data_IF_049646163191
#
_entry.id   IF_049646163191
#
_cell.length_a   1.000
_cell.length_b   1.000
_cell.length_c   1.000
_cell.angle_alpha   90.00
_cell.angle_beta   90.00
_cell.angle_gamma   90.00
#
_symmetry.space_group_name_H-M   'P 1'
#
loop_
_entity.id
_entity.type
_entity.pdbx_description
1 polymer ?
#
# COMPACT_ATOMS: atom_id res chain seq x y z
N UNK A 1 -15.95 5.45 -5.46
CA UNK A 1 -15.25 4.13 -5.53
C UNK A 1 -16.39 3.08 -4.81
N UNK A 2 -16.20 2.21 -5.70
CA UNK A 2 -17.93 1.33 -5.18
C UNK A 2 -16.97 -0.15 -4.80
N UNK A 3 -17.26 -0.60 -3.62
CA UNK A 3 -16.90 -1.79 -3.34
C UNK A 3 -17.94 -3.02 -3.39
N UNK A 4 -17.52 -4.27 -4.35
CA UNK A 4 -18.31 -4.80 -4.40
C UNK A 4 -18.21 -6.16 -3.86
N UNK A 5 -17.40 -6.82 -3.35
CA UNK A 5 -17.45 -8.14 -2.53
C UNK A 5 -15.89 -8.28 -2.12
N UNK A 6 -15.97 -8.46 -1.08
CA UNK A 6 -14.35 -9.19 -0.36
C UNK A 6 -13.57 -8.53 0.53
N UNK A 7 -12.30 -8.71 1.21
CA UNK A 7 -11.71 -7.66 2.22
C UNK A 7 -10.79 -7.25 1.35
N UNK A 8 -10.39 -6.09 1.24
CA UNK A 8 -9.41 -4.89 1.05
C UNK A 8 -9.34 -3.93 2.00
N UNK A 9 -7.93 -3.28 1.89
CA UNK A 9 -7.71 -1.87 1.78
C UNK A 9 -9.01 -0.55 1.91
N UNK A 10 -9.57 -1.20 0.84
CA UNK A 10 -10.61 0.05 -0.02
C UNK A 10 -12.05 -0.05 0.89
N UNK A 11 -12.36 -1.44 1.13
CA UNK A 11 -13.45 -1.28 1.71
C UNK A 11 -13.28 -0.92 3.21
N UNK A 12 -12.16 -1.51 4.10
CA UNK A 12 -11.57 -0.59 5.43
C UNK A 12 -12.02 0.70 5.03
N UNK A 13 -11.36 1.28 4.17
CA UNK A 13 -11.54 3.01 4.19
C UNK A 13 -12.73 3.27 3.86
N UNK A 14 -13.95 2.98 3.47
CA UNK A 14 -15.04 3.22 3.06
C UNK A 14 -15.43 2.86 4.30
N UNK A 15 -15.73 1.59 5.32
CA UNK A 15 -16.24 1.40 6.78
C UNK A 15 -15.59 2.17 7.78
N UNK A 16 -14.49 3.27 7.74
CA UNK A 16 -14.23 4.01 8.55
C UNK A 16 -15.17 5.57 7.99
N UNK A 17 -15.73 5.46 6.57
CA UNK A 17 -17.23 6.68 7.09
C UNK A 17 -16.13 7.84 5.80
N UNK A 18 -14.80 7.03 5.37
CA UNK A 18 -13.94 7.86 4.79
C UNK A 18 -14.45 7.52 3.00
N UNK A 19 -14.22 8.51 2.42
CA UNK A 19 -14.40 9.01 0.70
C UNK A 19 -13.46 9.95 0.39
N UNK A 20 -13.53 9.76 -1.27
CA UNK A 20 -12.22 10.60 -1.85
C UNK A 20 -10.92 10.08 -2.21
N UNK A 21 -9.74 10.67 -1.80
CA UNK A 21 -8.35 10.70 -2.01
C UNK A 21 -8.14 9.57 -0.79
N UNK A 22 -7.33 7.87 -1.39
CA UNK A 22 -7.36 6.81 -0.61
C UNK A 22 -5.64 6.88 -0.32
N UNK A 23 -4.47 6.91 -1.58
CA UNK A 23 -3.31 6.77 -1.11
C UNK A 23 -2.44 7.18 -2.52
N UNK A 24 -1.38 7.49 -2.34
CA UNK A 24 -0.03 7.79 -3.59
C UNK A 24 0.70 6.16 -3.63
N UNK A 25 0.46 5.70 -4.74
CA UNK A 25 1.26 5.24 -5.34
C UNK A 25 2.29 5.15 -5.93
N UNK A 26 4.02 4.64 -5.49
CA UNK A 26 4.98 4.87 -6.30
C UNK A 26 5.49 3.82 -6.51
N UNK A 27 6.10 3.83 -7.82
CA UNK A 27 6.86 2.85 -8.60
C UNK A 27 7.81 2.55 -8.36
N UNK A 28 8.54 1.39 -7.80
CA UNK A 28 9.87 1.16 -7.76
C UNK A 28 10.13 0.13 -8.55
N UNK A 29 11.80 -0.03 -8.31
CA UNK A 29 12.18 -1.59 -9.31
C UNK A 29 12.66 -2.61 -8.16
N UNK A 30 12.56 -2.30 -6.79
CA UNK A 30 13.04 -2.98 -5.63
C UNK A 30 12.00 -2.79 -4.77
N UNK A 31 11.34 -3.16 -4.15
CA UNK A 31 10.56 -2.88 -2.68
C UNK A 31 11.15 -3.44 -1.09
N UNK A 32 11.54 -4.21 -1.43
CA UNK A 32 12.49 -5.28 -0.04
C UNK A 32 13.45 -4.04 0.58
N UNK A 33 14.25 -3.42 -0.11
CA UNK A 33 15.28 -2.25 1.01
C UNK A 33 14.42 -0.96 1.64
N UNK A 34 13.40 -0.81 0.71
CA UNK A 34 12.64 0.68 1.06
C UNK A 34 11.90 0.14 2.39
N UNK A 35 10.85 -0.93 2.57
CA UNK A 35 10.44 -1.92 3.45
C UNK A 35 11.22 -1.94 4.66
N UNK A 36 12.44 -2.11 4.35
CA UNK A 36 13.31 -2.42 5.67
C UNK A 36 13.77 -1.32 6.01
N UNK A 37 13.97 -0.13 4.86
CA UNK A 37 14.03 1.31 5.92
C UNK A 37 12.51 1.69 6.60
N UNK A 38 11.55 1.70 6.20
CA UNK A 38 10.51 2.20 6.66
C UNK A 38 10.45 1.73 7.90
N UNK A 39 10.47 0.26 8.25
CA UNK A 39 10.60 -0.80 9.30
C UNK A 39 11.34 0.31 10.67
N UNK A 40 12.57 0.62 10.09
CA UNK A 40 13.68 0.81 10.98
C UNK A 40 13.28 1.86 11.56
N UNK A 41 11.92 2.53 10.80
CA UNK A 41 11.88 4.08 10.93
C UNK A 41 10.48 4.02 11.65
N UNK A 42 10.22 2.47 12.13
CA UNK A 42 9.02 2.16 12.93
C UNK A 42 7.29 2.48 11.90
N UNK A 43 7.85 2.14 10.90
CA UNK A 43 6.61 2.74 9.67
C UNK A 43 6.48 0.77 9.51
N UNK A 44 5.10 0.09 9.98
CA UNK A 44 4.70 -0.52 9.24
C UNK A 44 3.97 -1.00 7.95
N UNK A 45 3.77 -2.36 7.61
CA UNK A 45 2.67 -2.48 6.35
C UNK A 45 1.33 -2.65 6.97
N UNK A 46 0.90 -2.17 6.63
CA UNK A 46 -1.36 -2.17 6.73
C UNK A 46 -1.28 -3.40 5.43
N UNK A 47 -1.23 -3.01 4.22
CA UNK A 47 -1.65 -3.91 3.42
C UNK A 47 -0.61 -4.60 2.33
N UNK A 48 -0.07 -5.95 2.00
CA UNK A 48 0.73 -6.20 1.00
C UNK A 48 0.44 -7.41 0.36
N UNK A 49 0.94 -7.77 -1.11
CA UNK A 49 1.02 -8.84 -1.91
C UNK A 49 1.34 -8.91 -2.92
N UNK A 50 1.97 -10.17 -3.29
CA UNK A 50 2.37 -10.58 -4.84
C UNK A 50 1.68 -10.89 -6.09
N UNK A 51 1.72 -10.28 -6.94
CA UNK A 51 1.13 -10.37 -8.57
C UNK A 51 1.54 -11.67 -9.02
N UNK A 52 0.30 -11.83 -9.67
CA UNK A 52 0.45 -13.75 -10.33
C UNK A 52 1.69 -13.33 -11.50
N UNK A 53 1.61 -12.48 -12.01
CA UNK A 53 3.13 -11.82 -12.83
C UNK A 53 3.98 -11.81 -12.23
N UNK A 54 4.50 -11.91 -10.79
CA UNK A 54 5.64 -11.95 -9.73
C UNK A 54 6.56 -10.19 -9.63
N UNK A 55 5.24 -9.03 -9.75
CA UNK A 55 5.34 -8.11 -9.53
C UNK A 55 5.02 -7.95 -7.67
N UNK A 56 5.14 -6.92 -7.15
CA UNK A 56 5.05 -6.66 -5.65
C UNK A 56 4.12 -5.48 -5.23
N UNK A 57 3.51 -5.32 -4.47
CA UNK A 57 3.03 -4.10 -3.97
C UNK A 57 2.98 -4.14 -2.02
N UNK A 58 3.26 -3.23 -1.18
CA UNK A 58 2.88 -2.51 -0.21
C UNK A 58 2.23 -1.26 0.70
N UNK A 59 1.38 -1.27 0.87
CA UNK A 59 0.51 -0.21 1.57
C UNK A 59 1.02 0.17 2.85
N UNK A 60 1.68 0.87 3.48
CA UNK A 60 2.38 1.82 4.59
C UNK A 60 1.99 2.65 5.43
N UNK A 61 2.02 1.99 6.77
CA UNK A 61 1.53 3.05 7.86
C UNK A 61 1.94 4.17 7.93
N UNK A 62 2.04 5.13 7.21
CA UNK A 62 2.25 5.98 6.59
C UNK A 62 1.45 7.53 6.74
N UNK A 63 0.36 7.42 6.88
CA UNK A 63 -0.63 8.54 7.53
C UNK A 63 -0.21 9.48 8.79
N UNK A 64 -0.06 8.88 10.00
CA UNK A 64 0.72 10.04 10.58
C UNK A 64 1.66 10.76 10.51
N UNK A 65 2.67 10.34 9.43
CA UNK A 65 4.48 10.70 9.08
C UNK A 65 4.13 11.92 8.01
N UNK A 66 3.12 11.46 6.92
CA UNK A 66 2.99 11.93 5.96
C UNK A 66 1.48 12.60 5.42
N UNK A 67 0.51 12.14 6.27
CA UNK A 67 -0.90 12.83 6.37
C UNK A 67 -0.98 12.10 5.30
N UNK A 68 -1.15 10.81 4.65
CA UNK A 68 -1.31 9.55 3.46
C UNK A 68 -0.81 8.42 3.65
N UNK A 69 -1.63 7.75 3.19
CA UNK A 69 -1.05 6.65 2.71
C UNK A 69 -0.08 6.13 1.37
N UNK A 70 1.51 5.38 1.49
CA UNK A 70 2.08 5.11 0.52
C UNK A 70 2.10 4.04 -0.06
N UNK A 71 1.85 3.63 -1.04
CA UNK A 71 1.70 2.46 -1.61
C UNK A 71 3.09 2.58 -2.51
N UNK A 72 3.84 1.43 -2.11
CA UNK A 72 5.06 1.25 -2.96
C UNK A 72 5.00 -0.09 -4.03
N UNK A 73 5.25 -0.48 -5.17
CA UNK A 73 4.72 -0.52 -6.26
C UNK A 73 5.93 -1.29 -7.17
N UNK A 74 6.48 -3.00 -7.19
CA UNK A 74 6.94 -3.20 -7.78
C UNK A 74 6.44 -4.12 -8.85
N UNK A 75 6.90 -3.59 -10.26
CA UNK A 75 6.20 -4.18 -11.60
C UNK A 75 7.19 -5.78 -11.95
N UNK A 76 6.71 -6.64 -12.49
CA UNK A 76 6.91 -8.01 -12.73
C UNK A 76 8.33 -7.46 -12.86
N UNK A 77 9.50 -8.61 -13.53
CA UNK A 77 10.79 -8.43 -14.23
C UNK A 77 10.11 -9.03 -15.15
N UNK A 78 10.43 -8.26 -16.43
CA UNK A 78 10.41 -8.54 -18.19
C UNK A 78 11.97 -9.23 -18.13
#
# INVERSE_FOLDING_TARGET
>A
MEWKVGQCPYKDFLDQGREGFHHVGIRIDDIDPYIAEFKTRGIGILFSGDTERGGKFAYLDTEKTFGMIIELIQPPKT
#
